data_IF_505173252520
#
_entry.id   IF_505173252520
#
_cell.length_a   1.000
_cell.length_b   1.000
_cell.length_c   1.000
_cell.angle_alpha   90.00
_cell.angle_beta   90.00
_cell.angle_gamma   90.00
#
_symmetry.space_group_name_H-M   'P 1'
#
loop_
_entity.id
_entity.type
_entity.pdbx_description
1 polymer ?
#
# COMPACT_ATOMS: atom_id res chain seq x y z
N UNK A 1 3.15 9.50 20.69
CA UNK A 1 4.23 9.86 19.59
C UNK A 1 3.87 9.64 18.52
N UNK A 2 3.10 10.46 17.90
CA UNK A 2 2.67 9.77 16.38
C UNK A 2 1.96 11.05 15.89
N UNK A 3 1.86 11.75 16.07
CA UNK A 3 0.93 13.47 15.53
C UNK A 3 1.89 14.25 14.99
N UNK A 4 3.27 14.13 14.92
CA UNK A 4 3.93 15.46 14.45
C UNK A 4 4.77 14.56 13.21
N UNK A 5 5.27 13.48 12.66
CA UNK A 5 5.18 12.75 11.36
C UNK A 5 4.32 12.64 10.59
N UNK A 6 3.17 12.64 10.76
CA UNK A 6 2.01 12.87 9.67
C UNK A 6 1.88 14.19 8.92
N UNK A 7 2.00 15.38 9.43
CA UNK A 7 2.10 17.01 9.53
C UNK A 7 3.68 16.87 8.37
N UNK A 8 4.25 16.30 9.08
CA UNK A 8 5.73 16.48 8.19
C UNK A 8 5.61 15.33 6.93
N UNK A 9 4.96 14.21 6.85
CA UNK A 9 4.92 13.42 5.62
C UNK A 9 4.05 13.98 4.64
N UNK A 10 2.93 14.25 5.15
CA UNK A 10 1.83 15.54 4.20
C UNK A 10 2.74 16.78 3.62
N UNK A 11 3.21 17.39 4.12
CA UNK A 11 4.26 18.24 3.21
C UNK A 11 5.60 18.18 2.53
N UNK A 12 5.79 17.05 2.57
CA UNK A 12 6.69 16.49 1.87
C UNK A 12 6.38 15.65 0.56
N UNK A 13 5.08 15.22 0.92
CA UNK A 13 4.47 14.71 -0.14
C UNK A 13 3.64 15.84 -1.28
N UNK A 14 3.22 17.09 -0.23
CA UNK A 14 3.23 18.36 -1.56
C UNK A 14 4.27 18.20 -2.09
N UNK A 15 4.75 19.23 -1.65
CA UNK A 15 6.06 19.47 -1.75
C UNK A 15 6.70 18.63 -2.94
N UNK A 16 7.09 17.69 -2.64
CA UNK A 16 7.86 16.45 -3.90
C UNK A 16 6.76 15.27 -4.32
N UNK A 17 5.44 15.03 -4.05
CA UNK A 17 4.69 13.91 -4.20
C UNK A 17 4.99 12.85 -3.64
N UNK A 18 3.76 11.91 -3.40
CA UNK A 18 4.18 11.11 -2.91
C UNK A 18 4.62 9.62 -3.70
N UNK A 19 4.91 9.77 -4.61
CA UNK A 19 5.90 8.63 -5.38
C UNK A 19 7.09 9.20 -5.36
N UNK A 20 7.56 9.75 -4.56
CA UNK A 20 9.18 10.85 -4.53
C UNK A 20 10.13 9.91 -3.65
N UNK A 21 11.36 9.87 -3.95
CA UNK A 21 12.13 9.49 -3.05
C UNK A 21 11.99 9.89 -1.62
N UNK A 22 11.78 11.36 -1.68
CA UNK A 22 11.90 12.36 -0.50
C UNK A 22 10.82 11.73 0.69
N UNK A 23 9.62 11.71 -0.06
CA UNK A 23 8.37 11.14 0.47
C UNK A 23 8.76 9.38 1.08
N UNK A 24 9.56 8.56 0.29
CA UNK A 24 9.92 7.69 0.98
C UNK A 24 10.69 7.42 2.18
N UNK A 25 11.79 8.23 2.03
CA UNK A 25 12.57 8.67 3.19
C UNK A 25 12.50 9.20 4.01
N UNK A 26 10.86 9.81 4.32
CA UNK A 26 10.42 10.71 5.76
C UNK A 26 9.35 8.79 6.31
N UNK A 27 9.59 8.16 5.74
CA UNK A 27 8.86 6.87 6.26
C UNK A 27 7.61 6.58 5.50
N UNK A 28 7.19 7.52 4.15
CA UNK A 28 6.02 7.50 3.40
C UNK A 28 6.11 6.46 2.52
N UNK A 29 4.92 5.70 2.30
CA UNK A 29 4.76 4.32 1.26
C UNK A 29 4.14 5.22 -0.53
N UNK A 30 5.20 4.83 -1.01
CA UNK A 30 4.84 5.18 -2.52
C UNK A 30 3.88 4.86 -3.33
N UNK A 31 3.06 5.83 -3.58
CA UNK A 31 1.43 5.44 -4.60
C UNK A 31 1.73 4.17 -4.91
N UNK A 32 2.58 3.92 -5.85
CA UNK A 32 2.40 3.17 -6.77
C UNK A 32 2.85 1.97 -6.01
N UNK A 33 3.59 1.76 -5.12
CA UNK A 33 3.97 0.95 -4.23
C UNK A 33 2.64 0.14 -3.55
N UNK A 34 2.19 1.45 -3.22
CA UNK A 34 0.71 0.94 -2.50
C UNK A 34 -0.41 0.56 -2.98
N UNK A 35 0.25 1.19 -4.55
CA UNK A 35 -0.99 -0.12 -5.73
C UNK A 35 -0.49 -1.02 -6.23
N UNK A 36 0.51 -1.56 -5.96
CA UNK A 36 1.26 -2.94 -6.28
C UNK A 36 0.87 -3.79 -5.07
N UNK A 37 0.79 -3.24 -3.43
CA UNK A 37 0.24 -4.09 -2.59
C UNK A 37 -0.88 -4.32 -2.52
N UNK A 38 -1.58 -3.60 -2.77
CA UNK A 38 -3.71 -3.48 -2.80
C UNK A 38 -3.70 -4.48 -3.97
N UNK A 39 -3.29 -4.21 -5.09
CA UNK A 39 -3.19 -5.28 -6.16
C UNK A 39 -2.73 -6.72 -5.88
N UNK A 40 -1.56 -7.01 -5.68
CA UNK A 40 -1.18 -7.97 -5.21
C UNK A 40 -2.14 -9.32 -3.74
N UNK A 41 -2.72 -8.33 -2.86
CA UNK A 41 -3.27 -8.90 -1.92
C UNK A 41 -4.51 -9.59 -2.58
N UNK A 42 -5.26 -8.51 -3.40
CA UNK A 42 -6.82 -9.02 -4.03
C UNK A 42 -6.47 -9.68 -4.87
N UNK A 43 -5.36 -9.77 -5.70
CA UNK A 43 -4.72 -11.38 -6.72
C UNK A 43 -4.81 -12.65 -5.61
N UNK A 44 -3.88 -12.52 -4.48
CA UNK A 44 -3.97 -13.42 -3.48
C UNK A 44 -5.33 -14.20 -2.87
N UNK A 45 -6.14 -12.72 -2.07
CA UNK A 45 -7.49 -13.06 -1.63
C UNK A 45 -8.03 -14.19 -3.20
N UNK A 46 -8.19 -13.19 -4.07
CA UNK A 46 -9.09 -14.02 -4.94
C UNK A 46 -8.33 -15.40 -5.47
N UNK A 47 -7.47 -15.57 -5.60
CA UNK A 47 -6.58 -16.69 -5.65
C UNK A 47 -7.00 -17.79 -4.21
N UNK A 48 -7.03 -17.11 -2.73
CA UNK A 48 -7.01 -18.20 -2.36
C UNK A 48 -8.86 -18.79 -2.28
N UNK A 49 -9.60 -17.67 -2.78
CA UNK A 49 -11.30 -18.18 -2.47
C UNK A 49 -11.43 -19.43 -3.66
N UNK A 50 -10.54 -19.07 -5.07
CA UNK A 50 -11.03 -19.76 -5.71
C UNK A 50 -10.53 -21.50 -5.70
N UNK A 51 -9.46 -21.21 -4.87
CA UNK A 51 -9.03 -22.41 -4.04
C UNK A 51 -9.67 -23.40 -3.25
N UNK A 52 -10.12 -22.80 -2.29
CA UNK A 52 -11.10 -22.96 -1.21
C UNK A 52 -12.51 -23.48 -1.63
N UNK A 53 -13.40 -22.80 -2.97
CA UNK A 53 -14.16 -23.05 -3.71
C UNK A 53 -14.38 -24.53 -3.97
N UNK A 54 -13.05 -25.08 -5.15
CA UNK A 54 -12.81 -26.01 -5.61
C UNK A 54 -12.69 -27.31 -4.66
N UNK A 55 -12.49 -26.93 -3.19
CA UNK A 55 -12.08 -28.04 -2.29
C UNK A 55 -13.94 -28.46 -2.00
N UNK A 56 -14.38 -27.48 -1.73
CA UNK A 56 -16.04 -27.60 -1.37
C UNK A 56 -16.72 -28.39 -2.06
N UNK A 57 -17.11 -28.54 -3.27
CA UNK A 57 -17.96 -29.24 -4.06
C UNK A 57 -17.64 -30.76 -4.19
N UNK A 58 -16.98 -31.67 -3.13
CA UNK A 58 -16.90 -32.59 -3.54
C UNK A 58 -17.67 -33.73 -2.38
#
# INVERSE_FOLDING_TARGET
MGTFSEKMLMGIGFKYGKDSREYEMAGGVRKSERIRKSGGTRLKTVAQKASTQSAQTR
#
